data_IF_581512033341
#
_entry.id   IF_581512033341
#
_cell.length_a   1.000
_cell.length_b   1.000
_cell.length_c   1.000
_cell.angle_alpha   90.00
_cell.angle_beta   90.00
_cell.angle_gamma   90.00
#
_symmetry.space_group_name_H-M   'P 1'
#
loop_
_entity.id
_entity.type
_entity.pdbx_description
1 polymer ?
2 polymer ?
3 non-polymer ?
#
# COMPACT_ATOMS: atom_id res chain seq x y z
N UNK A 1 9.42 -20.91 -4.65
CA UNK A 1 8.70 -21.28 -5.87
C UNK A 1 7.18 -21.43 -5.62
N UNK A 2 6.79 -21.74 -4.38
CA UNK A 2 5.38 -21.98 -4.08
C UNK A 2 4.49 -20.89 -4.64
N UNK A 3 5.02 -19.68 -4.75
CA UNK A 3 4.19 -18.54 -5.12
C UNK A 3 3.62 -18.67 -6.52
N UNK A 4 4.19 -19.51 -7.37
CA UNK A 4 3.97 -19.42 -8.82
C UNK A 4 2.98 -20.46 -9.36
N UNK A 5 2.60 -21.44 -8.55
CA UNK A 5 1.67 -22.49 -8.97
C UNK A 5 0.23 -22.14 -8.68
N UNK A 6 -0.03 -21.48 -7.56
CA UNK A 6 -1.37 -21.10 -7.18
C UNK A 6 -2.04 -20.35 -8.33
N UNK A 7 -3.38 -20.38 -8.35
CA UNK A 7 -4.13 -19.87 -9.48
C UNK A 7 -4.93 -18.65 -9.08
N UNK A 8 -5.63 -18.08 -10.07
CA UNK A 8 -6.36 -16.84 -9.84
C UNK A 8 -7.39 -17.00 -8.74
N UNK A 9 -8.05 -18.16 -8.68
CA UNK A 9 -8.81 -18.48 -7.49
C UNK A 9 -7.86 -18.72 -6.32
N UNK A 10 -7.01 -19.73 -6.45
CA UNK A 10 -6.07 -20.05 -5.38
C UNK A 10 -5.40 -18.80 -4.85
N UNK A 11 -5.12 -17.85 -5.73
CA UNK A 11 -4.39 -16.64 -5.35
C UNK A 11 -5.28 -15.72 -4.56
N UNK A 12 -6.36 -15.26 -5.18
CA UNK A 12 -7.21 -14.21 -4.64
C UNK A 12 -7.70 -14.64 -3.26
N UNK A 13 -7.62 -15.94 -3.00
CA UNK A 13 -7.94 -16.45 -1.67
C UNK A 13 -6.91 -16.03 -0.64
N UNK A 14 -5.63 -16.35 -0.88
CA UNK A 14 -4.60 -16.04 0.11
C UNK A 14 -4.47 -14.52 0.32
N UNK A 15 -4.53 -13.75 -0.76
CA UNK A 15 -4.54 -12.30 -0.61
C UNK A 15 -5.72 -11.84 0.23
N UNK A 16 -6.80 -12.62 0.26
CA UNK A 16 -7.95 -12.32 1.12
C UNK A 16 -7.69 -12.74 2.56
N UNK A 17 -7.18 -13.96 2.74
CA UNK A 17 -6.90 -14.45 4.08
C UNK A 17 -5.92 -13.57 4.80
N UNK A 18 -4.99 -12.95 4.08
CA UNK A 18 -3.94 -12.16 4.69
C UNK A 18 -4.42 -10.79 5.13
N UNK A 19 -5.50 -10.32 4.57
CA UNK A 19 -6.11 -9.03 4.83
C UNK A 19 -5.95 -8.60 6.28
N UNK A 20 -5.42 -7.40 6.52
CA UNK A 20 -5.31 -6.90 7.87
C UNK A 20 -6.67 -6.53 8.42
N UNK A 21 -6.82 -6.47 9.74
CA UNK A 21 -8.13 -6.12 10.30
C UNK A 21 -8.36 -4.62 10.33
N UNK A 22 -9.63 -4.24 10.25
CA UNK A 22 -10.01 -2.84 10.36
C UNK A 22 -9.52 -2.38 11.73
N UNK A 23 -8.55 -1.47 11.73
CA UNK A 23 -7.99 -0.94 12.96
C UNK A 23 -8.75 0.32 13.36
N UNK A 24 -9.31 0.32 14.57
CA UNK A 24 -9.92 1.55 15.07
C UNK A 24 -8.84 2.53 15.52
N UNK A 25 -9.17 3.82 15.48
CA UNK A 25 -8.21 4.83 15.91
C UNK A 25 -8.16 4.97 17.42
N UNK A 26 -7.64 6.08 17.92
CA UNK A 26 -7.72 6.35 19.36
C UNK A 26 -7.93 7.85 19.67
N UNK A 34 -4.81 20.76 17.77
CA UNK A 34 -3.96 21.58 16.90
C UNK A 34 -3.33 20.75 15.77
N UNK A 35 -2.43 21.38 14.99
CA UNK A 35 -1.74 20.64 13.93
C UNK A 35 -0.94 19.49 14.49
N UNK A 36 -0.30 19.69 15.65
CA UNK A 36 0.36 18.59 16.33
C UNK A 36 -0.60 17.43 16.52
N UNK A 37 -1.80 17.71 17.05
CA UNK A 37 -2.71 16.63 17.42
C UNK A 37 -3.21 15.89 16.20
N UNK A 38 -3.75 16.62 15.22
CA UNK A 38 -4.15 15.99 13.95
C UNK A 38 -3.11 14.96 13.51
N UNK A 39 -1.88 15.45 13.22
CA UNK A 39 -0.74 14.60 12.87
C UNK A 39 -0.46 13.55 13.94
N UNK A 40 -0.50 13.94 15.21
CA UNK A 40 -0.46 12.94 16.26
C UNK A 40 -1.43 11.81 16.00
N UNK A 41 -2.56 12.10 15.38
CA UNK A 41 -3.61 11.10 15.26
C UNK A 41 -3.33 10.10 14.15
N UNK A 42 -3.05 10.59 12.95
CA UNK A 42 -2.83 9.69 11.84
C UNK A 42 -1.51 8.96 12.01
N UNK A 43 -0.55 9.59 12.67
CA UNK A 43 0.68 8.90 13.01
C UNK A 43 0.42 7.67 13.84
N UNK A 44 -0.48 7.80 14.82
CA UNK A 44 -0.73 6.72 15.76
C UNK A 44 -1.44 5.56 15.08
N UNK A 45 -2.44 5.87 14.27
CA UNK A 45 -3.03 4.84 13.43
C UNK A 45 -2.00 4.32 12.45
N UNK A 46 -1.36 5.24 11.71
CA UNK A 46 -0.30 4.88 10.77
C UNK A 46 0.74 3.97 11.42
N UNK A 47 1.27 4.36 12.59
CA UNK A 47 2.17 3.45 13.30
C UNK A 47 1.47 2.12 13.57
N UNK A 48 0.22 2.15 13.98
CA UNK A 48 -0.42 0.92 14.39
C UNK A 48 -0.73 0.04 13.19
N UNK A 49 -1.33 0.59 12.15
CA UNK A 49 -1.42 -0.18 10.92
C UNK A 49 -0.05 -0.71 10.49
N UNK A 50 1.02 0.02 10.78
CA UNK A 50 2.29 -0.38 10.23
C UNK A 50 2.78 -1.68 10.79
N UNK A 51 2.06 -2.34 11.68
CA UNK A 51 2.43 -3.68 12.11
C UNK A 51 1.60 -4.73 11.39
N UNK A 52 0.30 -4.54 11.31
CA UNK A 52 -0.44 -5.51 10.52
C UNK A 52 -0.04 -5.43 9.06
N UNK A 53 0.55 -4.31 8.62
CA UNK A 53 1.08 -4.32 7.27
C UNK A 53 2.20 -5.33 7.18
N UNK A 54 3.21 -5.21 8.04
CA UNK A 54 4.27 -6.22 8.05
C UNK A 54 3.66 -7.60 8.01
N UNK A 55 2.75 -7.87 8.95
CA UNK A 55 2.19 -9.19 9.07
C UNK A 55 1.50 -9.61 7.79
N UNK A 56 0.81 -8.68 7.14
CA UNK A 56 0.17 -9.01 5.88
C UNK A 56 1.20 -9.26 4.80
N UNK A 57 2.31 -8.54 4.83
CA UNK A 57 3.34 -8.73 3.81
C UNK A 57 3.81 -10.18 3.79
N UNK A 58 4.12 -10.73 4.96
CA UNK A 58 4.69 -12.08 5.04
C UNK A 58 3.77 -13.10 4.38
N UNK A 59 2.49 -13.04 4.68
CA UNK A 59 1.49 -13.95 4.11
C UNK A 59 1.08 -13.59 2.68
N UNK A 60 1.82 -12.69 2.02
CA UNK A 60 1.64 -12.42 0.60
C UNK A 60 2.50 -13.40 -0.20
N UNK A 61 1.90 -14.21 -1.06
CA UNK A 61 2.67 -15.24 -1.78
C UNK A 61 3.90 -14.64 -2.43
N UNK A 62 5.02 -15.34 -2.31
CA UNK A 62 6.24 -14.93 -2.94
C UNK A 62 7.12 -14.05 -2.06
N UNK A 63 6.53 -13.41 -1.07
CA UNK A 63 7.28 -12.51 -0.20
C UNK A 63 8.32 -13.27 0.61
N UNK A 64 7.93 -14.12 1.50
CA UNK A 64 8.96 -14.77 2.29
C UNK A 64 9.90 -15.46 1.42
N UNK A 65 9.51 -15.73 0.21
CA UNK A 65 10.39 -16.32 -0.76
C UNK A 65 11.50 -15.31 -1.03
N UNK A 66 11.18 -14.05 -0.86
CA UNK A 66 12.11 -12.99 -1.04
C UNK A 66 13.14 -13.13 0.01
N UNK A 67 13.98 -12.13 0.14
CA UNK A 67 15.07 -12.17 1.07
C UNK A 67 14.89 -11.28 2.31
N UNK A 68 15.22 -11.77 3.48
CA UNK A 68 15.08 -10.91 4.65
C UNK A 68 15.48 -9.47 4.32
N UNK A 69 16.46 -9.28 3.44
CA UNK A 69 16.88 -7.92 3.10
C UNK A 69 15.97 -7.31 2.04
N UNK A 70 15.56 -8.09 1.06
CA UNK A 70 14.64 -7.58 0.05
C UNK A 70 13.23 -7.40 0.63
N UNK A 71 12.76 -8.36 1.42
CA UNK A 71 11.52 -8.15 2.17
C UNK A 71 11.54 -6.78 2.82
N UNK A 72 12.57 -6.51 3.62
CA UNK A 72 12.59 -5.25 4.34
C UNK A 72 12.54 -4.06 3.37
N UNK A 73 13.22 -4.19 2.22
CA UNK A 73 13.36 -3.02 1.34
C UNK A 73 12.10 -2.74 0.54
N UNK A 74 11.43 -3.77 0.06
CA UNK A 74 10.08 -3.56 -0.46
C UNK A 74 9.18 -2.84 0.55
N UNK A 75 9.25 -3.20 1.83
CA UNK A 75 8.35 -2.58 2.79
C UNK A 75 8.72 -1.11 3.01
N UNK A 76 9.98 -0.83 3.35
CA UNK A 76 10.42 0.56 3.46
C UNK A 76 10.10 1.35 2.19
N UNK A 77 10.07 0.69 1.05
CA UNK A 77 9.73 1.44 -0.15
C UNK A 77 8.24 1.72 -0.24
N UNK A 78 7.43 0.71 0.03
CA UNK A 78 6.02 0.78 -0.28
C UNK A 78 5.13 1.15 0.90
N UNK A 79 5.65 1.29 2.12
CA UNK A 79 4.75 1.31 3.27
C UNK A 79 3.69 2.40 3.13
N UNK A 80 4.09 3.64 2.81
CA UNK A 80 3.08 4.68 2.69
C UNK A 80 2.13 4.38 1.56
N UNK A 81 2.64 3.81 0.46
CA UNK A 81 1.79 3.47 -0.69
C UNK A 81 0.67 2.51 -0.29
N UNK A 82 0.97 1.49 0.52
CA UNK A 82 -0.04 0.53 0.93
C UNK A 82 -1.03 1.17 1.91
N UNK A 83 -0.55 2.00 2.83
CA UNK A 83 -1.47 2.70 3.72
C UNK A 83 -2.54 3.44 2.94
N UNK A 84 -2.17 4.09 1.84
CA UNK A 84 -3.12 4.94 1.13
C UNK A 84 -3.98 4.14 0.16
N UNK A 85 -3.38 3.21 -0.60
CA UNK A 85 -4.20 2.31 -1.39
C UNK A 85 -5.26 1.74 -0.51
N UNK A 86 -4.91 1.39 0.71
CA UNK A 86 -5.89 0.89 1.65
C UNK A 86 -6.75 2.02 2.18
N UNK A 87 -6.11 3.08 2.68
CA UNK A 87 -6.86 4.27 3.03
C UNK A 87 -7.95 4.53 2.01
N UNK A 88 -7.53 4.81 0.78
CA UNK A 88 -8.44 5.27 -0.27
C UNK A 88 -9.55 4.26 -0.50
N UNK A 89 -9.26 2.96 -0.39
CA UNK A 89 -10.24 1.89 -0.58
C UNK A 89 -11.30 1.92 0.52
N UNK A 90 -10.86 1.82 1.78
CA UNK A 90 -11.74 2.13 2.88
C UNK A 90 -12.52 3.41 2.60
N UNK A 91 -11.87 4.39 2.02
CA UNK A 91 -12.54 5.67 1.87
C UNK A 91 -13.55 5.70 0.74
N UNK A 92 -13.77 4.57 0.09
CA UNK A 92 -14.31 4.63 -1.26
C UNK A 92 -15.81 4.82 -1.29
N UNK A 93 -16.51 4.27 -0.30
CA UNK A 93 -17.95 4.46 -0.18
C UNK A 93 -18.30 5.66 0.66
N UNK A 94 -17.34 6.55 0.87
CA UNK A 94 -17.53 7.75 1.69
C UNK A 94 -17.08 8.94 0.87
N UNK A 95 -17.81 9.25 -0.19
CA UNK A 95 -17.41 10.35 -1.06
C UNK A 95 -17.14 11.62 -0.28
N UNK A 96 -15.95 12.18 -0.49
CA UNK A 96 -15.56 13.41 0.17
C UNK A 96 -14.78 13.20 1.44
N UNK A 97 -14.59 11.97 1.89
CA UNK A 97 -14.03 11.74 3.20
C UNK A 97 -12.94 10.69 3.10
N UNK A 98 -12.04 10.73 4.05
CA UNK A 98 -11.05 9.67 4.21
C UNK A 98 -11.36 8.88 5.48
N UNK A 99 -11.92 7.70 5.30
CA UNK A 99 -12.12 6.77 6.39
C UNK A 99 -10.83 6.22 6.95
N UNK A 100 -10.07 7.03 7.69
CA UNK A 100 -8.85 6.52 8.30
C UNK A 100 -9.15 5.33 9.20
N UNK A 101 -10.05 5.49 10.14
CA UNK A 101 -10.61 4.36 10.86
C UNK A 101 -12.13 4.42 10.75
N UNK A 102 -12.84 3.44 11.28
CA UNK A 102 -14.28 3.62 11.39
C UNK A 102 -14.61 4.76 12.31
N UNK A 103 -13.96 4.79 13.47
CA UNK A 103 -14.17 5.80 14.48
C UNK A 103 -13.41 7.06 14.21
N UNK A 104 -13.07 7.27 12.94
CA UNK A 104 -12.31 8.44 12.50
C UNK A 104 -12.57 8.60 10.99
N UNK A 105 -13.53 9.44 10.65
CA UNK A 105 -13.90 9.70 9.25
C UNK A 105 -13.53 11.15 8.96
N UNK A 106 -12.25 11.37 8.69
CA UNK A 106 -11.77 12.71 8.40
C UNK A 106 -12.33 13.24 7.08
N UNK A 107 -12.38 14.55 6.99
CA UNK A 107 -12.96 15.22 5.86
C UNK A 107 -11.89 16.01 5.13
N UNK A 108 -12.21 16.49 3.94
CA UNK A 108 -11.26 17.33 3.24
C UNK A 108 -10.70 18.39 4.18
N UNK A 109 -11.57 19.31 4.63
CA UNK A 109 -11.11 20.49 5.34
C UNK A 109 -10.36 20.12 6.60
N UNK A 110 -10.64 18.97 7.17
CA UNK A 110 -9.86 18.52 8.31
C UNK A 110 -8.42 18.26 7.93
N UNK A 111 -8.16 18.07 6.64
CA UNK A 111 -6.79 17.98 6.19
C UNK A 111 -6.04 19.29 6.29
N UNK A 112 -6.76 20.41 6.38
CA UNK A 112 -6.08 21.68 6.46
C UNK A 112 -5.83 22.12 7.89
N UNK A 113 -6.03 21.20 8.84
CA UNK A 113 -5.46 21.35 10.17
C UNK A 113 -3.95 21.10 10.18
N UNK A 114 -3.38 20.58 9.10
CA UNK A 114 -1.95 20.35 9.00
C UNK A 114 -1.40 21.07 7.77
N UNK A 115 -0.19 21.60 7.92
CA UNK A 115 0.49 22.27 6.82
C UNK A 115 0.69 21.30 5.66
N UNK A 116 0.35 21.76 4.45
CA UNK A 116 0.48 20.95 3.27
C UNK A 116 -0.28 19.64 3.28
N UNK A 117 -1.01 19.34 4.37
CA UNK A 117 -1.71 18.05 4.45
C UNK A 117 -2.94 18.00 3.55
N UNK A 118 -3.71 19.08 3.50
CA UNK A 118 -4.96 19.05 2.74
C UNK A 118 -4.71 18.54 1.33
N UNK A 119 -3.75 19.14 0.62
CA UNK A 119 -3.43 18.71 -0.73
C UNK A 119 -3.27 17.19 -0.81
N UNK A 120 -2.51 16.59 0.11
CA UNK A 120 -2.33 15.13 0.05
C UNK A 120 -3.68 14.44 0.12
N UNK A 121 -4.41 14.68 1.21
CA UNK A 121 -5.84 14.41 1.26
C UNK A 121 -6.46 14.59 -0.11
N UNK A 122 -6.40 15.80 -0.63
CA UNK A 122 -7.00 16.05 -1.94
C UNK A 122 -6.62 14.95 -2.93
N UNK A 123 -5.35 14.56 -2.97
CA UNK A 123 -5.01 13.45 -3.85
C UNK A 123 -5.71 12.18 -3.40
N UNK A 124 -5.48 11.76 -2.14
CA UNK A 124 -6.16 10.59 -1.58
C UNK A 124 -7.62 10.55 -2.02
N UNK A 125 -8.35 11.64 -1.80
CA UNK A 125 -9.77 11.61 -2.07
C UNK A 125 -10.05 11.29 -3.54
N UNK A 126 -9.34 11.97 -4.45
CA UNK A 126 -9.61 11.78 -5.87
C UNK A 126 -9.44 10.32 -6.30
N UNK A 127 -8.48 9.62 -5.72
CA UNK A 127 -8.32 8.22 -6.07
C UNK A 127 -9.51 7.41 -5.57
N UNK A 128 -9.93 7.65 -4.34
CA UNK A 128 -11.17 7.07 -3.84
C UNK A 128 -12.28 7.33 -4.85
N UNK A 129 -12.46 8.59 -5.26
CA UNK A 129 -13.39 8.89 -6.35
C UNK A 129 -13.16 7.91 -7.49
N UNK A 130 -12.00 8.01 -8.15
CA UNK A 130 -11.62 7.09 -9.22
C UNK A 130 -12.01 5.66 -8.87
N UNK A 131 -11.29 5.03 -7.94
CA UNK A 131 -11.66 3.69 -7.49
C UNK A 131 -13.17 3.51 -7.38
N UNK A 132 -13.85 4.45 -6.75
CA UNK A 132 -15.30 4.37 -6.71
C UNK A 132 -15.87 4.35 -8.13
N UNK A 133 -15.85 5.49 -8.84
CA UNK A 133 -16.50 5.56 -10.16
C UNK A 133 -16.06 4.44 -11.10
N UNK A 134 -14.88 3.87 -10.88
CA UNK A 134 -14.42 2.68 -11.59
C UNK A 134 -14.97 1.41 -10.98
N UNK A 135 -15.34 1.45 -9.70
CA UNK A 135 -16.00 0.35 -8.99
C UNK A 135 -15.03 -0.76 -8.61
N UNK A 136 -13.90 -0.39 -8.02
CA UNK A 136 -12.92 -1.39 -7.64
C UNK A 136 -13.56 -2.44 -6.76
N UNK A 137 -13.15 -3.68 -6.92
CA UNK A 137 -13.58 -4.76 -6.04
C UNK A 137 -12.43 -5.23 -5.17
N UNK A 138 -12.77 -5.67 -3.98
CA UNK A 138 -11.78 -6.18 -3.06
C UNK A 138 -10.75 -7.06 -3.72
N UNK A 139 -11.19 -8.09 -4.46
CA UNK A 139 -10.23 -8.97 -5.10
C UNK A 139 -9.23 -8.16 -5.92
N UNK A 140 -9.75 -7.35 -6.86
CA UNK A 140 -8.95 -6.38 -7.59
C UNK A 140 -7.99 -5.64 -6.67
N UNK A 141 -8.51 -5.14 -5.55
CA UNK A 141 -7.73 -4.34 -4.63
C UNK A 141 -6.61 -5.17 -4.00
N UNK A 142 -6.96 -6.25 -3.30
CA UNK A 142 -5.90 -7.10 -2.73
C UNK A 142 -4.82 -7.33 -3.75
N UNK A 143 -5.22 -7.57 -4.99
CA UNK A 143 -4.29 -7.66 -6.11
C UNK A 143 -3.43 -6.42 -6.18
N UNK A 144 -4.05 -5.28 -6.50
CA UNK A 144 -3.30 -4.05 -6.55
C UNK A 144 -2.38 -3.93 -5.37
N UNK A 145 -2.90 -4.06 -4.16
CA UNK A 145 -2.07 -3.82 -2.98
C UNK A 145 -0.77 -4.62 -3.03
N UNK A 146 -0.84 -5.87 -3.47
CA UNK A 146 0.34 -6.72 -3.50
C UNK A 146 1.31 -6.28 -4.60
N UNK A 147 0.78 -6.14 -5.81
CA UNK A 147 1.51 -5.48 -6.89
C UNK A 147 2.32 -4.33 -6.33
N UNK A 148 1.65 -3.43 -5.60
CA UNK A 148 2.30 -2.21 -5.12
C UNK A 148 3.43 -2.54 -4.18
N UNK A 149 3.21 -3.53 -3.32
CA UNK A 149 4.25 -3.96 -2.41
C UNK A 149 5.43 -4.52 -3.17
N UNK A 150 5.16 -5.22 -4.26
CA UNK A 150 6.20 -5.92 -4.99
C UNK A 150 6.96 -5.02 -5.96
N UNK A 151 6.32 -3.99 -6.47
CA UNK A 151 6.89 -3.21 -7.55
C UNK A 151 7.47 -1.87 -7.11
N UNK A 152 7.29 -1.47 -5.87
CA UNK A 152 7.79 -0.16 -5.49
C UNK A 152 9.29 -0.20 -5.29
N UNK A 153 9.75 -1.17 -4.52
CA UNK A 153 11.16 -1.30 -4.28
C UNK A 153 11.89 -2.17 -5.27
N UNK A 154 11.21 -2.61 -6.34
CA UNK A 154 11.83 -3.53 -7.28
C UNK A 154 13.01 -2.87 -7.99
N UNK A 155 12.86 -1.61 -8.39
CA UNK A 155 13.92 -0.98 -9.15
C UNK A 155 14.64 0.08 -8.33
N UNK A 156 14.86 -0.24 -7.04
CA UNK A 156 15.82 0.45 -6.18
C UNK A 156 16.63 -0.55 -5.35
N UNK A 157 16.85 -1.74 -5.89
CA UNK A 157 17.65 -2.76 -5.24
C UNK A 157 19.13 -2.48 -5.38
N UNK A 158 19.92 -3.23 -4.61
CA UNK A 158 21.34 -3.37 -4.85
C UNK A 158 21.50 -4.54 -5.81
N UNK A 159 21.44 -4.24 -7.11
CA UNK A 159 21.55 -5.25 -8.16
C UNK A 159 22.99 -5.62 -8.50
N UNK A 160 23.88 -5.63 -7.50
CA UNK A 160 25.27 -6.03 -7.71
C UNK A 160 25.54 -7.50 -7.36
N UNK A 161 24.72 -8.10 -6.49
CA UNK A 161 24.86 -9.50 -6.13
C UNK A 161 23.88 -10.33 -6.96
N UNK A 162 24.43 -11.29 -7.71
CA UNK A 162 23.65 -12.23 -8.49
C UNK A 162 22.59 -12.97 -7.67
N UNK A 163 22.59 -12.81 -6.34
CA UNK A 163 21.49 -13.30 -5.50
C UNK A 163 20.32 -12.32 -5.50
N UNK A 164 20.58 -11.02 -5.61
CA UNK A 164 19.53 -10.03 -5.82
C UNK A 164 19.15 -9.88 -7.29
N UNK A 165 19.78 -10.66 -8.16
CA UNK A 165 19.38 -10.80 -9.55
C UNK A 165 18.50 -12.02 -9.81
N UNK A 166 18.58 -13.04 -8.95
CA UNK A 166 17.48 -13.97 -8.84
C UNK A 166 16.26 -13.18 -8.41
N UNK A 167 16.35 -12.69 -7.18
CA UNK A 167 15.35 -11.89 -6.49
C UNK A 167 14.64 -10.93 -7.43
N UNK A 168 15.39 -10.20 -8.26
CA UNK A 168 14.76 -9.24 -9.14
C UNK A 168 13.80 -9.92 -10.11
N UNK A 169 14.23 -11.01 -10.74
CA UNK A 169 13.37 -11.61 -11.75
C UNK A 169 12.26 -12.45 -11.14
N UNK A 170 12.48 -12.99 -9.94
CA UNK A 170 11.37 -13.58 -9.19
C UNK A 170 10.18 -12.64 -9.21
N UNK A 171 10.35 -11.47 -8.59
CA UNK A 171 9.28 -10.50 -8.42
C UNK A 171 8.50 -10.30 -9.72
N UNK A 172 9.20 -10.22 -10.84
CA UNK A 172 8.48 -10.03 -12.09
C UNK A 172 7.55 -11.20 -12.34
N UNK A 173 8.03 -12.42 -12.06
CA UNK A 173 7.22 -13.61 -12.28
C UNK A 173 5.93 -13.54 -11.46
N UNK A 174 6.07 -13.46 -10.14
CA UNK A 174 4.96 -13.12 -9.26
C UNK A 174 4.14 -12.05 -9.93
N UNK A 175 4.66 -10.83 -9.94
CA UNK A 175 3.95 -9.68 -10.51
C UNK A 175 3.21 -10.06 -11.77
N UNK A 176 3.83 -10.85 -12.63
CA UNK A 176 3.13 -11.31 -13.81
C UNK A 176 1.93 -12.16 -13.42
N UNK A 177 2.16 -13.15 -12.56
CA UNK A 177 1.07 -13.98 -12.07
C UNK A 177 -0.08 -13.13 -11.55
N UNK A 178 0.24 -12.22 -10.63
CA UNK A 178 -0.75 -11.30 -10.08
C UNK A 178 -1.58 -10.66 -11.17
N UNK A 179 -0.95 -10.29 -12.29
CA UNK A 179 -1.69 -9.59 -13.32
C UNK A 179 -2.62 -10.54 -14.05
N UNK A 180 -2.19 -11.79 -14.23
CA UNK A 180 -3.11 -12.82 -14.70
C UNK A 180 -4.32 -12.91 -13.76
N UNK A 181 -4.07 -13.25 -12.49
CA UNK A 181 -5.10 -13.18 -11.47
C UNK A 181 -6.08 -12.04 -11.73
N UNK A 182 -5.57 -10.81 -11.70
CA UNK A 182 -6.40 -9.67 -12.05
C UNK A 182 -7.19 -9.97 -13.30
N UNK A 183 -6.51 -10.40 -14.35
CA UNK A 183 -7.13 -10.73 -15.62
C UNK A 183 -8.24 -11.74 -15.38
N UNK A 184 -7.87 -12.95 -14.95
CA UNK A 184 -8.86 -13.96 -14.58
C UNK A 184 -10.04 -13.29 -13.88
N UNK A 185 -9.74 -12.50 -12.86
CA UNK A 185 -10.78 -11.76 -12.17
C UNK A 185 -11.63 -10.97 -13.14
N UNK A 186 -11.01 -10.09 -13.94
CA UNK A 186 -11.82 -9.20 -14.79
C UNK A 186 -12.64 -9.98 -15.82
N UNK A 187 -12.16 -11.15 -16.22
CA UNK A 187 -12.85 -11.99 -17.18
C UNK A 187 -14.15 -12.50 -16.58
N UNK A 188 -14.17 -12.61 -15.25
CA UNK A 188 -15.34 -13.09 -14.54
C UNK A 188 -16.50 -12.10 -14.72
N UNK A 189 -16.24 -10.83 -14.44
CA UNK A 189 -17.24 -9.80 -14.59
C UNK A 189 -17.94 -9.95 -15.94
N UNK A 190 -17.16 -10.34 -16.95
CA UNK A 190 -17.70 -10.52 -18.28
C UNK A 190 -17.47 -9.34 -19.21
N UNK A 191 -16.27 -8.78 -19.19
CA UNK A 191 -15.97 -7.65 -20.04
C UNK A 191 -15.28 -8.18 -21.28
N UNK A 192 -15.43 -7.45 -22.38
CA UNK A 192 -14.62 -7.71 -23.57
C UNK A 192 -13.16 -7.86 -23.17
N UNK A 193 -12.35 -8.45 -24.03
CA UNK A 193 -10.92 -8.43 -23.76
C UNK A 193 -10.35 -7.03 -23.91
N UNK A 194 -10.99 -6.19 -24.72
CA UNK A 194 -10.71 -4.77 -24.61
C UNK A 194 -10.94 -4.35 -23.16
N UNK A 195 -12.20 -4.30 -22.74
CA UNK A 195 -12.56 -3.77 -21.43
C UNK A 195 -11.71 -4.40 -20.33
N UNK A 196 -11.40 -5.67 -20.45
CA UNK A 196 -10.52 -6.33 -19.50
C UNK A 196 -9.22 -5.56 -19.39
N UNK A 197 -8.38 -5.61 -20.42
CA UNK A 197 -7.11 -4.92 -20.32
C UNK A 197 -7.28 -3.41 -20.39
N UNK A 198 -8.36 -2.90 -21.00
CA UNK A 198 -8.76 -1.53 -20.74
C UNK A 198 -8.77 -1.26 -19.24
N UNK A 199 -9.16 -2.27 -18.45
CA UNK A 199 -9.13 -2.21 -16.99
C UNK A 199 -7.71 -2.28 -16.46
N UNK A 200 -7.07 -3.43 -16.63
CA UNK A 200 -5.71 -3.63 -16.15
C UNK A 200 -4.87 -2.38 -16.29
N UNK A 201 -4.98 -1.69 -17.42
CA UNK A 201 -4.34 -0.38 -17.56
C UNK A 201 -4.98 0.63 -16.63
N UNK A 202 -6.28 0.53 -16.42
CA UNK A 202 -7.00 1.40 -15.50
C UNK A 202 -6.29 1.42 -14.15
N UNK A 203 -6.33 0.30 -13.44
CA UNK A 203 -5.74 0.23 -12.12
C UNK A 203 -4.29 0.67 -12.17
N UNK A 204 -3.46 -0.10 -12.88
CA UNK A 204 -2.01 0.06 -12.88
C UNK A 204 -1.56 1.52 -12.95
N UNK A 205 -2.22 2.32 -13.77
CA UNK A 205 -1.89 3.72 -13.75
C UNK A 205 -2.08 4.28 -12.35
N UNK A 206 -3.25 4.06 -11.76
CA UNK A 206 -3.58 4.68 -10.50
C UNK A 206 -2.41 4.52 -9.54
N UNK A 207 -1.98 3.26 -9.36
CA UNK A 207 -0.77 2.95 -8.61
C UNK A 207 0.26 4.06 -8.71
N UNK A 208 0.59 4.43 -9.94
CA UNK A 208 1.61 5.46 -10.16
C UNK A 208 1.18 6.78 -9.53
N UNK A 209 -0.10 7.14 -9.62
CA UNK A 209 -0.53 8.29 -8.87
C UNK A 209 -0.37 8.04 -7.39
N UNK A 210 -0.34 6.77 -6.99
CA UNK A 210 -0.19 6.44 -5.58
C UNK A 210 1.26 6.59 -5.19
N UNK A 211 2.20 6.17 -6.05
CA UNK A 211 3.61 6.47 -5.81
C UNK A 211 3.83 7.96 -5.63
N UNK A 212 3.28 8.75 -6.54
CA UNK A 212 3.36 10.19 -6.42
C UNK A 212 2.84 10.63 -5.07
N UNK A 213 1.63 10.19 -4.73
CA UNK A 213 1.05 10.53 -3.43
C UNK A 213 1.94 10.05 -2.30
N UNK A 214 2.40 8.80 -2.36
CA UNK A 214 3.29 8.34 -1.30
C UNK A 214 4.48 9.25 -1.17
N UNK A 215 4.90 9.86 -2.28
CA UNK A 215 6.15 10.61 -2.27
C UNK A 215 5.95 11.97 -1.62
N UNK A 216 5.01 12.76 -2.10
CA UNK A 216 4.66 13.95 -1.35
C UNK A 216 4.43 13.57 0.11
N UNK A 217 3.61 12.54 0.33
CA UNK A 217 3.34 12.09 1.66
C UNK A 217 4.59 11.86 2.46
N UNK A 218 5.59 11.21 1.85
CA UNK A 218 6.83 10.91 2.55
C UNK A 218 7.63 12.16 2.86
N UNK A 219 7.62 13.13 1.94
CA UNK A 219 8.23 14.41 2.26
C UNK A 219 7.49 15.08 3.40
N UNK A 220 6.16 15.24 3.27
CA UNK A 220 5.34 15.84 4.33
C UNK A 220 5.65 15.22 5.68
N UNK A 221 5.53 13.90 5.79
CA UNK A 221 5.88 13.23 7.04
C UNK A 221 7.25 13.67 7.53
N UNK A 222 8.26 13.61 6.66
CA UNK A 222 9.61 13.96 7.11
C UNK A 222 9.67 15.38 7.64
N UNK A 223 8.94 16.30 7.02
CA UNK A 223 8.96 17.67 7.51
C UNK A 223 8.35 17.76 8.89
N UNK A 224 7.14 17.23 9.04
CA UNK A 224 6.51 17.23 10.36
C UNK A 224 7.44 16.62 11.40
N UNK A 225 8.21 15.59 11.02
CA UNK A 225 9.28 15.13 11.90
C UNK A 225 10.16 16.31 12.31
N UNK A 226 10.69 17.03 11.31
CA UNK A 226 11.55 18.17 11.56
C UNK A 226 10.95 19.13 12.59
N UNK A 227 9.69 19.52 12.41
CA UNK A 227 9.06 20.45 13.35
C UNK A 227 8.77 19.83 14.69
N UNK A 228 9.13 18.58 14.90
CA UNK A 228 8.80 17.89 16.14
C UNK A 228 7.33 18.13 16.45
N UNK A 229 6.50 17.63 15.54
CA UNK A 229 5.05 17.68 15.66
C UNK A 229 4.43 16.30 15.51
N UNK A 230 5.24 15.30 15.21
CA UNK A 230 4.80 13.91 15.16
C UNK A 230 5.26 13.24 16.44
N UNK A 231 4.43 12.45 17.10
CA UNK A 231 4.92 11.65 18.22
C UNK A 231 6.08 10.79 17.76
N UNK A 232 6.76 10.18 18.73
CA UNK A 232 7.86 9.27 18.43
C UNK A 232 7.35 7.83 18.38
N UNK A 233 6.54 7.57 17.36
CA UNK A 233 6.15 6.19 17.07
C UNK A 233 7.36 5.50 16.47
N UNK A 234 8.06 4.72 17.30
CA UNK A 234 9.34 4.15 16.88
C UNK A 234 9.27 3.52 15.50
N UNK A 235 8.28 2.63 15.28
CA UNK A 235 8.16 1.96 13.99
C UNK A 235 7.87 2.95 12.86
N UNK A 236 6.83 3.75 12.98
CA UNK A 236 6.60 4.75 11.95
C UNK A 236 7.88 5.52 11.65
N UNK A 237 8.54 6.02 12.70
CA UNK A 237 9.69 6.91 12.50
C UNK A 237 10.77 6.19 11.71
N UNK A 238 10.99 4.92 12.01
CA UNK A 238 11.99 4.19 11.28
C UNK A 238 11.52 3.88 9.86
N UNK A 239 10.21 3.85 9.61
CA UNK A 239 9.77 3.81 8.23
C UNK A 239 10.20 5.07 7.49
N UNK A 240 10.13 6.20 8.16
CA UNK A 240 10.62 7.42 7.53
C UNK A 240 12.11 7.28 7.22
N UNK A 241 12.90 6.87 8.23
CA UNK A 241 14.35 7.07 8.15
C UNK A 241 15.03 6.15 7.15
N UNK A 242 14.26 5.63 6.20
CA UNK A 242 14.81 4.92 5.07
C UNK A 242 14.50 5.62 3.75
N UNK A 243 14.28 6.94 3.80
CA UNK A 243 14.07 7.72 2.58
C UNK A 243 14.86 9.05 2.65
N UNK B 1 18.91 -0.81 13.19
CA UNK B 1 19.06 -2.23 12.73
C UNK B 1 17.92 -3.12 13.15
N UNK B 2 16.86 -2.57 13.78
CA UNK B 2 15.60 -3.27 14.00
C UNK B 2 15.11 -3.90 12.74
N UNK B 3 12.03 -2.31 14.71
CA UNK B 3 10.83 -3.12 14.84
C UNK B 3 10.50 -3.81 13.54
N UNK B 4 10.75 -3.16 12.44
CA UNK B 4 10.53 -3.74 11.14
C UNK B 4 11.29 -5.01 10.96
N UNK B 5 12.49 -5.02 11.46
CA UNK B 5 13.33 -6.16 11.29
C UNK B 5 12.93 -7.27 12.19
N UNK B 6 12.35 -6.98 13.35
CA UNK B 6 11.95 -8.03 14.28
C UNK B 6 10.58 -8.53 13.97
N UNK B 7 9.69 -7.76 13.36
CA UNK B 7 8.36 -8.24 13.15
C UNK B 7 8.28 -9.05 11.91
N UNK B 8 8.97 -8.55 10.92
CA UNK B 8 9.15 -9.28 9.72
C UNK B 8 9.91 -10.52 10.05
N UNK B 9 10.98 -10.32 10.81
CA UNK B 9 11.83 -11.34 11.44
C UNK B 9 13.16 -11.44 10.74
N UNK B 10 14.38 -11.23 11.46
X LIG C 1 -2.54 6.94 8.32
X LIG C 1 -3.22 5.69 8.30
X LIG C 1 -3.63 5.14 7.04
X LIG C 1 -4.32 3.89 6.98
X LIG C 1 -3.36 5.84 5.83
X LIG C 1 -2.68 7.05 5.86
X LIG C 1 -2.39 7.86 4.39
X LIG C 1 -2.11 9.42 4.68
X LIG C 1 -1.05 9.49 5.69
X LIG C 1 -1.53 8.96 7.12
X LIG C 1 -2.25 7.65 7.11
X LIG C 1 -0.32 8.91 8.02
X LIG C 1 0.27 10.43 8.11
X LIG C 1 0.64 11.00 6.79
X LIG C 1 -0.51 10.90 5.78
X LIG C 1 -0.02 11.75 4.48
X LIG C 1 0.98 12.93 5.13
X LIG C 1 1.23 12.52 6.62
X LIG C 1 2.49 12.54 6.89
X LIG C 1 1.82 10.19 6.26
X LIG C 1 -2.25 7.32 9.18
X LIG C 1 -3.40 5.22 9.13
X LIG C 1 -4.40 3.63 6.13
X LIG C 1 -3.64 5.45 4.98
X LIG C 1 -3.17 7.77 3.82
X LIG C 1 -1.61 7.47 3.96
X LIG C 1 -2.92 9.85 5.02
X LIG C 1 -1.81 9.86 3.86
X LIG C 1 -0.32 8.91 5.39
X LIG C 1 -2.15 9.62 7.48
X LIG C 1 0.35 8.33 7.64
X LIG C 1 -0.58 8.61 8.90
X LIG C 1 -0.41 11.00 8.52
X LIG C 1 1.05 10.42 8.69
X LIG C 1 -1.25 11.42 6.16
X LIG C 1 -0.77 12.16 4.02
X LIG C 1 0.50 11.17 3.87
X LIG C 1 0.54 13.80 5.10
X LIG C 1 1.83 12.97 4.64
X LIG C 1 0.75 13.13 7.21
X LIG C 1 2.68 13.27 7.37
X LIG C 1 2.56 10.22 6.91
X LIG C 1 1.54 9.26 6.14
X LIG C 1 2.12 10.55 5.41
#
# INVERSE_FOLDING_TARGET
SLALSLTADQMVSALLDAEPPILYSEYDPTRPFSEASMMGLLTNLADRELVHMINWAKRVPGFVDLTLHDQVHLLECAWLEILMIGLVWRSMEHPGKLLFAPNLLLDRNQGKCVEGMVEIFDMLLATSSRFRMMNLQGEEFVCLKSIILLNSGVYTFLSSTLKSLEEKDHIHRVLDKITDTLIHLMAKAGLTLQQQHQRLAQLLLILSHIRHMSNKGMEHLYSMKCKNVVPLYDLLLEMLDAH
RDIXXRXXQX
EST C1 C2 C3 O3 C4 C5 C6 C7 C8 C9 C10 C11 C12 C13 C14 C15 C16 C17 O17 C18 H1 H2 HO3 H4 H61 H62 H71 H72 H8 H9 H111 H112 H121 H122 H14 H151 H152 H161 H162 H17 HO7 H181 H182 H183
#
